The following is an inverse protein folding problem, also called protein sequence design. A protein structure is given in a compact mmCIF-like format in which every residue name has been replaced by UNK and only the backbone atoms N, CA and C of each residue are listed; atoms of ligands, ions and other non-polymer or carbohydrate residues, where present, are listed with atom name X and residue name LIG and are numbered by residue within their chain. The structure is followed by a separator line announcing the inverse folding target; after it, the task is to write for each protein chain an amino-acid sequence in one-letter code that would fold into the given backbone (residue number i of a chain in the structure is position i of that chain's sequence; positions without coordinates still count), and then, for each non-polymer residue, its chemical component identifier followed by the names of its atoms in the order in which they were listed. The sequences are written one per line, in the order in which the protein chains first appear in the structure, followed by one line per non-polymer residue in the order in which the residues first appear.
data_IF_157504212705
#
_entry.id   IF_157504212705
#
_cell.length_a   1.000
_cell.length_b   1.000
_cell.length_c   1.000
_cell.angle_alpha   90.00
_cell.angle_beta   90.00
_cell.angle_gamma   90.00
#
_symmetry.space_group_name_H-M   'P 1'
#
loop_
_entity.id
_entity.type
_entity.pdbx_description
1 polymer ?
#
# COMPACT_ATOMS: atom_id res chain seq x y z
N UNK A 1 -1.41 19.80 -10.01
CA UNK A 1 -2.93 18.43 -9.74
C UNK A 1 -1.82 17.18 -10.03
N UNK A 2 -0.89 17.12 -11.12
CA UNK A 2 -0.53 15.79 -11.70
C UNK A 2 0.30 15.31 -10.87
N UNK A 3 1.11 16.14 -10.44
CA UNK A 3 2.48 15.97 -9.56
C UNK A 3 1.81 15.58 -8.42
N UNK A 4 1.28 15.87 -7.73
CA UNK A 4 0.47 15.03 -6.40
C UNK A 4 -0.34 14.12 -6.66
N UNK A 5 -1.09 13.57 -7.73
CA UNK A 5 -1.28 12.11 -8.03
C UNK A 5 -0.39 11.35 -8.36
N UNK A 6 0.52 11.61 -8.75
CA UNK A 6 1.66 11.08 -9.34
C UNK A 6 2.64 10.74 -8.04
N UNK A 7 2.59 11.68 -7.31
CA UNK A 7 3.18 11.53 -5.29
C UNK A 7 2.07 10.17 -4.83
N UNK A 8 1.71 10.29 -4.50
CA UNK A 8 0.48 9.72 -4.08
C UNK A 8 0.69 7.77 -4.57
N UNK A 9 0.83 7.81 -5.69
CA UNK A 9 1.07 6.51 -6.56
C UNK A 9 2.29 6.05 -6.57
N UNK A 10 3.08 7.03 -6.14
CA UNK A 10 4.57 6.82 -5.91
C UNK A 10 4.87 6.40 -4.71
N UNK A 11 4.14 7.11 -3.45
CA UNK A 11 4.61 6.93 -2.05
C UNK A 11 3.78 5.53 -1.53
N UNK A 12 2.50 5.03 -2.22
CA UNK A 12 1.68 3.48 -1.94
C UNK A 12 2.51 2.73 -2.27
N UNK A 13 3.55 2.48 -3.58
CA UNK A 13 3.75 1.88 -3.98
C UNK A 13 5.57 1.39 -3.41
N UNK A 14 6.04 2.41 -2.84
CA UNK A 14 7.43 2.92 -2.07
C UNK A 14 6.60 2.00 -0.83
N UNK A 15 5.92 2.01 0.17
CA UNK A 15 5.48 1.89 0.81
C UNK A 15 5.13 0.17 0.62
N UNK A 16 4.54 -0.05 -0.08
CA UNK A 16 4.31 -2.02 -0.54
C UNK A 16 5.69 -2.46 -0.32
N UNK A 17 6.65 -1.84 -1.44
CA UNK A 17 7.54 -2.45 -1.53
C UNK A 17 8.63 -2.54 -0.73
N UNK A 18 8.71 -2.04 0.02
CA UNK A 18 9.76 -1.90 1.79
C UNK A 18 9.02 -3.26 2.20
N UNK A 19 7.81 -3.72 2.04
CA UNK A 19 7.41 -5.09 2.70
C UNK A 19 7.70 -5.88 1.97
N UNK A 20 8.74 -5.79 0.36
CA UNK A 20 8.34 -6.52 -0.29
C UNK A 20 7.14 -7.59 -0.87
N UNK A 21 5.88 -7.41 -0.84
CA UNK A 21 4.60 -7.89 -0.97
C UNK A 21 4.73 -9.46 -0.84
N UNK A 22 4.87 -9.35 0.85
CA UNK A 22 5.26 -10.78 0.85
C UNK A 22 4.11 -10.53 2.08
N UNK A 23 3.74 -12.42 2.73
CA UNK A 23 3.15 -12.21 3.66
C UNK A 23 3.24 -11.13 4.90
N UNK A 24 2.71 -10.73 5.27
CA UNK A 24 3.12 -9.59 6.63
C UNK A 24 3.08 -10.58 7.91
N UNK A 25 3.85 -10.73 8.81
CA UNK A 25 2.69 -10.95 10.03
C UNK A 25 2.01 -10.02 10.80
N UNK A 26 1.40 -10.13 11.93
CA UNK A 26 0.33 -9.51 12.36
C UNK A 26 1.18 -8.09 13.13
N UNK A 27 2.50 -8.28 13.20
CA UNK A 27 3.21 -6.89 13.86
C UNK A 27 3.82 -6.18 12.69
N UNK A 28 3.99 -7.03 11.92
CA UNK A 28 4.45 -5.90 10.15
C UNK A 28 2.84 -5.46 9.70
N UNK A 29 2.10 -6.01 9.66
CA UNK A 29 0.63 -5.48 9.30
C UNK A 29 -0.01 -4.25 9.98
N UNK A 30 0.13 -4.75 11.38
CA UNK A 30 -0.27 -3.23 12.24
C UNK A 30 0.74 -1.99 12.01
N UNK A 31 2.47 -2.58 11.81
CA UNK A 31 3.35 -1.32 11.32
C UNK A 31 2.98 -0.60 9.96
N UNK A 32 2.92 -1.70 9.20
CA UNK A 32 2.52 -1.28 7.70
C UNK A 32 0.65 -0.56 7.85
N UNK A 33 -0.01 -0.74 8.70
CA UNK A 33 -1.15 0.24 8.39
C UNK A 33 -1.24 1.80 8.97
N UNK A 34 -0.37 1.27 10.38
CA UNK A 34 0.56 2.76 10.93
C UNK A 34 0.88 3.85 9.79
N UNK A 35 1.58 3.19 8.98
CA UNK A 35 2.56 4.12 8.51
C UNK A 35 1.65 4.43 7.10
N UNK A 36 0.84 3.76 6.58
CA UNK A 36 -0.40 4.08 5.70
C UNK A 36 -0.95 4.69 6.31
N UNK A 37 -1.50 5.40 7.19
CA UNK A 37 -1.97 6.15 8.23
C UNK A 37 -1.52 7.66 8.39
N UNK A 38 -0.09 7.48 8.42
CA UNK A 38 0.66 8.94 8.60
C UNK A 38 1.05 9.14 7.10
N UNK A 39 0.95 8.52 6.13
CA UNK A 39 1.14 9.27 4.94
C UNK A 39 -0.51 9.65 4.31
N UNK A 40 -1.72 8.95 4.59
CA UNK A 40 -3.04 9.82 4.56
C UNK A 40 -3.04 11.39 5.05
N UNK A 41 -2.29 11.36 6.40
CA UNK A 41 -2.53 12.44 7.28
C UNK A 41 -2.27 13.87 6.39
N UNK A 42 -0.72 13.41 5.47
CA UNK A 42 0.06 14.29 4.63
C UNK A 42 -1.27 14.60 3.43
N UNK A 43 -1.79 13.52 3.45
CA UNK A 43 -2.86 13.86 1.94
C UNK A 43 -4.11 14.92 2.03
N UNK A 44 -4.54 14.88 3.33
CA UNK A 44 -5.63 15.44 3.81
C UNK A 44 -5.50 17.05 3.66
N UNK A 45 -3.99 17.79 3.09
CA UNK A 45 -3.87 18.93 3.32
C UNK A 45 -3.85 19.27 1.53
N UNK A 46 -4.47 18.37 0.69
CA UNK A 46 -4.15 18.75 -1.03
C UNK A 46 -5.53 18.63 -1.08
N UNK A 47 -6.63 18.18 -0.47
CA UNK A 47 -8.33 18.21 -0.35
C UNK A 47 -8.88 16.88 -0.74
N UNK A 48 -10.16 16.81 -0.49
CA UNK A 48 -10.72 15.67 -0.57
C UNK A 48 -10.73 14.34 -1.61
N UNK A 49 -10.55 14.98 -2.88
CA UNK A 49 -10.30 13.92 -3.63
C UNK A 49 -8.84 13.77 -3.67
N UNK A 50 -7.87 14.47 -3.39
CA UNK A 50 -6.59 13.39 -3.12
C UNK A 50 -7.05 12.70 -2.00
N UNK A 51 -7.45 12.59 -1.04
CA UNK A 51 -7.22 12.01 -0.01
C UNK A 51 -8.32 10.90 -0.28
N UNK A 52 -9.11 10.78 -1.21
CA UNK A 52 -10.04 9.85 -1.49
C UNK A 52 -9.51 8.75 -2.06
N UNK A 53 -8.16 9.49 -3.24
CA UNK A 53 -7.31 8.86 -4.00
C UNK A 53 -6.33 8.05 -3.50
N UNK A 54 -5.77 8.29 -2.90
CA UNK A 54 -5.05 7.72 -1.76
C UNK A 54 -5.69 6.51 -0.73
N UNK A 55 -6.66 6.83 -0.40
CA UNK A 55 -7.38 6.21 1.02
C UNK A 55 -7.92 4.65 -0.09
N UNK A 56 -8.42 4.81 -1.26
CA UNK A 56 -8.84 3.78 -2.71
C UNK A 56 -7.33 2.67 -2.93
N UNK A 57 -6.38 3.78 -3.50
CA UNK A 57 -4.94 2.74 -3.50
C UNK A 57 -4.62 2.49 -2.51
N UNK A 58 -4.63 2.58 -1.47
CA UNK A 58 -3.96 2.04 -0.10
C UNK A 58 -4.74 0.82 0.43
N UNK A 59 -5.96 0.82 0.06
CA UNK A 59 -7.08 -0.15 0.35
C UNK A 59 -7.05 -1.44 -0.54
N UNK A 60 -7.23 -1.01 -1.68
CA UNK A 60 -6.33 -1.78 -2.77
C UNK A 60 -5.02 -2.82 -3.03
N UNK A 61 -4.24 -1.78 -2.31
CA UNK A 61 -2.87 -2.89 -1.56
C UNK A 61 -3.01 -3.46 -0.54
N UNK A 62 -4.02 -2.99 1.04
CA UNK A 62 -4.01 -4.03 2.13
C UNK A 62 -4.76 -5.25 1.24
N UNK A 63 -5.81 -4.97 0.28
CA UNK A 63 -6.21 -6.17 -0.08
C UNK A 63 -5.80 -7.31 -0.57
N UNK A 64 -4.70 -6.58 -1.33
CA UNK A 64 -3.47 -7.45 -2.10
C UNK A 64 -2.67 -8.28 -1.10
N UNK A 65 -2.38 -7.76 0.06
CA UNK A 65 -1.54 -8.44 1.16
C UNK A 65 -2.51 -9.06 1.89
N UNK A 66 -3.87 -9.09 1.78
CA UNK A 66 -4.59 -10.07 2.79
C UNK A 66 -4.83 -11.07 2.01
N UNK A 67 -5.68 -11.04 0.43
CA UNK A 67 -5.69 -12.15 -0.27
C UNK A 67 -4.61 -12.76 -0.63
N UNK A 68 -3.15 -12.54 -0.66
CA UNK A 68 -2.21 -13.36 -1.05
C UNK A 68 -0.90 -12.69 -0.38
N UNK A 69 -1.00 -13.42 1.06
CA UNK A 69 0.76 -13.63 1.61
C UNK A 69 1.34 -14.35 -0.07
N UNK A 70 2.34 -13.70 -0.67
CA UNK A 70 2.18 -14.18 -2.16
C UNK A 70 1.56 -15.52 -2.53
N UNK A 71 1.15 -16.37 -3.69
CA UNK A 71 1.34 -17.54 -4.23
C UNK A 71 3.05 -18.00 -3.94
N UNK A 72 2.60 -19.27 -2.90
CA UNK A 72 4.01 -20.23 -3.30
C UNK A 72 3.78 -20.11 -4.88
N UNK A 73 4.90 -19.47 -5.79
CA UNK A 73 5.46 -20.44 -7.01
C UNK A 73 5.69 -21.16 -7.03
N UNK A 74 4.81 -22.76 -6.70
CA UNK A 74 4.93 -24.27 -7.26
C UNK A 74 5.91 -24.17 -8.76
N UNK A 75 7.33 -23.65 -8.81
CA UNK A 75 8.48 -23.93 -9.54
C UNK A 75 7.62 -25.60 -10.05
N UNK A 76 6.85 -26.45 -10.81
CA UNK A 76 6.95 -27.62 -11.16
C UNK A 76 8.97 -27.77 -11.57
N UNK A 77 9.06 -28.58 -10.83
CA UNK A 77 10.09 -29.88 -10.86
C UNK A 77 10.30 -31.11 -11.31
N UNK A 78 10.21 -31.12 -12.53
CA UNK A 78 9.40 -32.81 -13.12
C UNK A 78 11.04 -34.00 -12.62
#
# INVERSE_FOLDING_TARGET
MTRIIYQVFTDVWRLARKYEFRRLTDSEWEAFCGRGEELLERYREYGPEVEMLYRDLFRAVQALYQRGGCHENKREEG
#
